data_IF_573918476506
#
_entry.id   IF_573918476506
#
_cell.length_a   1.000
_cell.length_b   1.000
_cell.length_c   1.000
_cell.angle_alpha   90.00
_cell.angle_beta   90.00
_cell.angle_gamma   90.00
#
_symmetry.space_group_name_H-M   'P 1'
#
loop_
_entity.id
_entity.type
_entity.pdbx_description
1 polymer ?
#
# COMPACT_ATOMS: atom_id res chain seq x y z
N UNK A 1 37.24 -52.41 32.25
CA UNK A 1 36.20 -51.04 32.58
C UNK A 1 36.88 -50.21 31.76
N UNK A 2 35.71 -49.51 30.69
CA UNK A 2 35.88 -48.86 29.48
C UNK A 2 35.08 -47.76 29.77
N UNK A 3 35.93 -46.31 29.81
CA UNK A 3 35.45 -45.18 30.11
C UNK A 3 34.74 -44.32 28.65
N UNK A 4 33.62 -44.52 28.48
CA UNK A 4 32.46 -43.43 27.41
C UNK A 4 32.92 -42.10 27.90
N UNK A 5 33.71 -41.41 26.80
CA UNK A 5 33.63 -40.08 27.05
C UNK A 5 32.21 -39.45 26.06
N UNK A 6 31.30 -38.67 26.35
CA UNK A 6 29.95 -38.12 25.89
C UNK A 6 30.59 -37.27 25.41
N UNK A 7 31.28 -37.02 24.11
CA UNK A 7 31.22 -35.12 23.46
C UNK A 7 29.87 -35.00 23.32
N UNK A 8 29.63 -33.84 24.08
CA UNK A 8 28.30 -32.89 23.76
C UNK A 8 28.74 -31.72 23.02
N UNK A 9 28.53 -31.83 21.47
CA UNK A 9 28.62 -30.87 20.96
C UNK A 9 27.24 -29.71 21.07
N UNK A 10 27.80 -28.86 21.85
CA UNK A 10 27.69 -27.23 21.42
C UNK A 10 26.56 -26.49 20.52
N UNK A 11 26.08 -27.21 19.61
CA UNK A 11 25.52 -26.13 18.17
C UNK A 11 25.27 -24.63 18.95
N UNK A 12 26.09 -23.69 18.81
CA UNK A 12 25.66 -22.82 18.70
C UNK A 12 25.37 -22.00 17.04
N UNK A 13 23.72 -21.93 17.76
CA UNK A 13 22.58 -21.38 16.91
C UNK A 13 23.10 -20.12 16.75
N UNK A 14 24.02 -19.24 15.55
CA UNK A 14 24.33 -17.69 15.52
C UNK A 14 22.91 -17.00 15.25
N UNK A 15 22.26 -16.28 16.29
CA UNK A 15 21.33 -15.76 15.77
C UNK A 15 21.90 -14.48 15.11
N UNK A 16 21.15 -14.71 13.95
CA UNK A 16 21.99 -13.35 13.09
C UNK A 16 21.11 -12.15 13.69
N UNK A 17 22.54 -11.74 13.23
CA UNK A 17 22.89 -10.32 13.97
C UNK A 17 22.24 -9.38 12.64
N UNK A 18 20.74 -8.63 13.00
CA UNK A 18 20.26 -7.85 12.01
C UNK A 18 20.74 -6.73 12.33
N UNK A 19 21.72 -6.44 11.70
CA UNK A 19 22.67 -5.20 11.20
C UNK A 19 22.11 -4.87 9.75
N UNK A 20 20.62 -3.83 9.72
CA UNK A 20 19.68 -3.10 9.04
C UNK A 20 21.00 -2.46 7.87
N UNK A 21 21.65 -3.26 6.71
CA UNK A 21 22.74 -2.76 5.76
C UNK A 21 21.78 -1.26 5.37
N UNK A 22 22.65 -0.47 5.54
CA UNK A 22 22.14 1.29 5.01
C UNK A 22 21.89 0.90 3.53
N UNK A 23 20.35 1.65 3.85
CA UNK A 23 19.90 1.98 2.32
C UNK A 23 19.23 1.03 1.28
N UNK A 24 19.02 0.16 1.59
CA UNK A 24 18.01 -0.96 0.80
C UNK A 24 17.02 0.12 0.07
N UNK A 25 17.05 0.02 -1.41
CA UNK A 25 16.21 0.76 -2.09
C UNK A 25 15.43 -0.39 -2.98
N UNK A 26 14.44 -0.34 -3.17
CA UNK A 26 13.06 -1.20 -3.89
C UNK A 26 12.59 -0.67 -4.91
N UNK A 27 12.59 -0.91 -6.30
CA UNK A 27 11.95 -0.17 -7.20
C UNK A 27 11.21 -1.11 -8.30
N UNK A 28 9.55 -0.64 -7.94
CA UNK A 28 8.75 -1.55 -8.26
C UNK A 28 8.33 -0.35 -9.62
N UNK A 29 8.68 -0.84 -10.81
CA UNK A 29 8.62 -0.32 -12.37
C UNK A 29 7.94 -0.91 -12.72
N UNK A 30 7.32 -0.03 -13.88
CA UNK A 30 6.61 -0.34 -15.11
C UNK A 30 7.57 0.28 -16.03
N UNK A 31 6.92 0.37 -17.49
CA UNK A 31 7.91 0.80 -18.54
C UNK A 31 7.76 2.57 -18.57
N UNK A 32 7.07 3.01 -18.06
CA UNK A 32 6.57 4.64 -17.87
C UNK A 32 6.58 5.07 -16.10
N UNK A 33 6.99 4.06 -15.04
CA UNK A 33 6.26 4.42 -13.69
C UNK A 33 7.34 3.81 -12.79
N UNK A 34 7.54 4.65 -12.13
CA UNK A 34 8.49 3.75 -10.64
C UNK A 34 7.77 4.02 -9.67
N UNK A 35 7.80 3.62 -8.82
CA UNK A 35 7.03 3.30 -7.15
C UNK A 35 8.15 2.84 -6.35
N UNK A 36 9.44 3.61 -5.63
CA UNK A 36 10.07 4.20 -5.16
C UNK A 36 10.30 3.94 -3.51
N UNK A 37 10.65 2.29 -3.09
CA UNK A 37 10.50 2.47 -1.27
C UNK A 37 12.10 1.95 -0.91
N UNK A 38 12.22 2.87 -0.05
CA UNK A 38 12.76 3.06 1.16
C UNK A 38 13.43 2.32 2.09
N UNK A 39 14.17 1.27 2.25
CA UNK A 39 14.33 0.94 4.34
C UNK A 39 14.95 1.41 5.04
N UNK A 40 14.40 2.33 5.56
CA UNK A 40 15.33 3.64 6.14
C UNK A 40 16.43 2.36 7.55
N UNK A 41 17.20 3.22 7.89
CA UNK A 41 18.16 2.71 9.09
C UNK A 41 17.43 2.25 10.41
N UNK A 42 16.19 2.43 10.64
CA UNK A 42 15.67 1.56 11.33
C UNK A 42 14.94 0.71 11.32
N UNK A 43 15.03 0.14 9.60
CA UNK A 43 14.01 -0.79 9.33
C UNK A 43 12.73 -0.77 9.05
N UNK A 44 12.38 0.65 8.84
CA UNK A 44 10.95 1.39 8.28
C UNK A 44 10.94 1.40 7.52
N UNK A 45 10.09 0.94 6.02
CA UNK A 45 9.45 1.19 4.60
C UNK A 45 8.89 2.64 4.71
N UNK A 46 9.67 3.15 4.15
CA UNK A 46 9.44 4.88 3.31
C UNK A 46 8.96 4.51 1.63
N UNK A 47 7.80 5.08 1.54
CA UNK A 47 7.81 5.90 -0.25
C UNK A 47 8.01 6.66 -0.15
N UNK A 48 9.25 6.90 -1.34
CA UNK A 48 9.51 8.11 -1.66
C UNK A 48 9.65 8.37 -3.40
N UNK A 49 8.94 7.88 -3.90
CA UNK A 49 8.38 8.58 -5.05
C UNK A 49 7.60 7.35 -5.59
N UNK A 50 6.27 7.88 -6.24
CA UNK A 50 5.79 7.68 -7.17
C UNK A 50 5.10 8.14 -8.69
N UNK A 51 5.54 8.27 -9.51
CA UNK A 51 5.54 8.68 -10.97
C UNK A 51 6.59 8.84 -12.42
N UNK A 52 6.43 9.18 -13.08
CA UNK A 52 7.20 8.86 -13.90
C UNK A 52 8.85 8.39 -13.62
N UNK A 53 8.96 7.02 -14.69
CA UNK A 53 10.10 6.05 -14.73
C UNK A 53 11.58 6.43 -14.24
N UNK A 54 12.14 6.32 -13.10
CA UNK A 54 13.34 6.27 -12.35
C UNK A 54 14.23 5.22 -13.07
N UNK A 55 15.13 5.68 -13.84
CA UNK A 55 15.75 4.82 -14.37
C UNK A 55 17.13 4.24 -13.60
N UNK A 56 17.80 5.39 -12.85
CA UNK A 56 18.98 4.61 -11.90
C UNK A 56 18.05 5.46 -10.59
N UNK A 57 17.91 4.29 -9.37
CA UNK A 57 17.34 4.71 -8.04
C UNK A 57 18.26 4.67 -7.37
N UNK A 58 19.84 4.20 -7.35
CA UNK A 58 21.01 4.34 -6.66
C UNK A 58 20.94 6.09 -5.39
N UNK A 59 20.74 6.76 -6.53
CA UNK A 59 20.98 8.24 -4.83
C UNK A 59 19.72 8.00 -4.33
N UNK A 60 18.60 7.36 -4.04
CA UNK A 60 18.11 6.81 -2.86
C UNK A 60 18.12 6.23 -1.70
N UNK A 61 19.48 5.51 -1.68
CA UNK A 61 20.35 4.71 -0.50
C UNK A 61 20.94 5.61 0.50
N UNK A 62 21.20 7.27 -0.04
CA UNK A 62 21.64 7.68 0.67
C UNK A 62 20.61 8.66 1.56
N UNK A 63 19.12 8.26 1.24
CA UNK A 63 18.22 9.45 1.47
C UNK A 63 17.96 9.46 3.15
N UNK A 64 18.11 10.38 3.58
CA UNK A 64 18.23 10.72 5.18
C UNK A 64 16.73 10.93 5.51
N UNK A 65 15.75 10.40 6.26
CA UNK A 65 14.95 10.58 6.55
C UNK A 65 15.22 11.40 7.77
N UNK A 66 14.87 12.52 7.73
CA UNK A 66 14.80 14.06 8.82
C UNK A 66 13.50 13.43 10.30
N UNK A 67 13.80 12.50 11.10
CA UNK A 67 12.53 12.30 11.82
C UNK A 67 12.29 13.58 12.32
N UNK A 68 11.23 14.56 11.96
CA UNK A 68 11.43 15.82 12.98
C UNK A 68 10.66 15.26 14.28
N UNK A 69 11.12 15.79 15.74
CA UNK A 69 11.31 15.18 17.03
C UNK A 69 9.91 16.30 17.35
N UNK A 70 8.62 15.61 17.42
CA UNK A 70 7.42 15.90 17.85
C UNK A 70 5.91 15.71 16.97
N UNK A 71 6.59 15.47 15.30
CA UNK A 71 5.62 15.55 14.25
C UNK A 71 5.59 14.10 13.83
N UNK A 72 5.98 12.89 14.31
CA UNK A 72 6.42 11.97 13.43
C UNK A 72 6.68 11.53 12.42
N UNK A 73 6.42 10.13 11.61
CA UNK A 73 7.01 9.80 10.36
C UNK A 73 6.07 10.38 9.36
N UNK A 74 6.33 10.88 8.32
CA UNK A 74 5.86 11.04 6.88
C UNK A 74 6.23 10.32 5.87
N UNK A 75 5.44 9.73 5.07
CA UNK A 75 5.62 8.51 4.28
C UNK A 75 5.89 7.38 4.67
N UNK A 76 5.30 7.19 5.48
CA UNK A 76 5.75 5.44 5.89
C UNK A 76 4.82 4.78 4.54
N UNK A 77 5.55 3.61 4.40
CA UNK A 77 5.02 2.66 3.08
C UNK A 77 3.26 2.50 3.37
N UNK A 78 3.53 1.56 5.07
CA UNK A 78 2.54 0.70 5.60
C UNK A 78 2.51 1.41 7.26
N UNK A 79 1.67 2.27 7.24
CA UNK A 79 2.23 2.91 8.77
C UNK A 79 0.77 2.07 9.39
N UNK A 80 1.42 1.97 10.67
CA UNK A 80 0.41 1.10 11.69
C UNK A 80 0.10 2.14 12.78
N UNK A 81 -1.06 1.53 13.68
CA UNK A 81 -1.10 2.31 14.97
C UNK A 81 -0.06 1.72 15.67
N UNK A 82 0.40 2.91 16.73
CA UNK A 82 1.88 2.39 17.82
C UNK A 82 3.11 2.66 16.62
N UNK A 83 3.09 3.26 15.35
CA UNK A 83 4.50 2.99 14.25
C UNK A 83 5.16 4.69 14.56
N UNK A 84 5.40 5.35 13.84
CA UNK A 84 6.39 6.25 14.38
C UNK A 84 5.18 7.84 13.46
N UNK A 85 4.09 7.28 13.11
CA UNK A 85 3.49 8.25 12.11
C UNK A 85 1.83 8.57 13.12
N UNK A 86 1.20 9.70 13.12
CA UNK A 86 0.60 10.17 13.30
C UNK A 86 -0.82 10.11 12.54
N UNK A 87 -1.04 9.67 11.43
CA UNK A 87 -1.67 9.41 10.51
C UNK A 87 -2.69 8.37 10.78
N UNK A 88 -3.56 8.50 9.84
CA UNK A 88 -4.38 7.24 9.81
C UNK A 88 -3.64 6.14 9.88
N UNK A 89 -3.62 5.08 10.42
CA UNK A 89 -2.90 3.90 10.20
C UNK A 89 -3.40 3.09 9.04
N UNK A 90 -2.67 2.44 8.09
CA UNK A 90 -2.82 1.44 7.37
C UNK A 90 -3.82 0.46 7.92
N UNK A 91 -2.58 -0.20 9.10
CA UNK A 91 -3.09 -1.42 10.18
C UNK A 91 -3.48 -1.07 11.41
N UNK A 92 -4.63 -1.13 12.07
CA UNK A 92 -4.68 -1.14 13.68
C UNK A 92 -5.18 -2.47 13.97
N UNK A 93 -4.59 -3.08 14.92
CA UNK A 93 -4.88 -4.46 15.79
C UNK A 93 -4.64 -4.13 17.44
N UNK A 94 -5.84 -4.79 17.52
CA UNK A 94 -5.79 -5.14 18.85
C UNK A 94 -5.14 -6.21 19.62
N UNK A 95 -3.87 -6.73 19.83
CA UNK A 95 -3.12 -7.85 20.35
C UNK A 95 -3.95 -8.68 21.39
N UNK A 96 -3.74 -9.76 21.92
CA UNK A 96 -3.96 -10.81 22.49
C UNK A 96 -4.23 -10.31 23.77
N UNK A 97 -3.12 -9.35 23.92
CA UNK A 97 -2.75 -9.03 25.77
C UNK A 97 -3.74 -7.94 25.57
N UNK A 98 -4.24 -6.83 24.91
CA UNK A 98 -4.85 -5.73 24.95
C UNK A 98 -4.23 -4.28 24.08
N UNK A 99 -2.83 -4.52 23.88
CA UNK A 99 -2.05 -3.89 23.12
C UNK A 99 -2.29 -2.98 22.04
N UNK A 100 -2.42 -1.93 21.54
CA UNK A 100 -2.89 -1.43 20.53
C UNK A 100 -1.31 -0.86 19.05
N UNK A 101 -0.34 -1.35 20.24
CA UNK A 101 0.75 -1.19 19.15
C UNK A 101 1.29 -2.05 18.42
N UNK A 102 1.35 -1.81 17.11
CA UNK A 102 2.41 -2.60 16.15
C UNK A 102 3.22 -1.66 15.22
N UNK A 103 4.44 -2.54 15.68
CA UNK A 103 5.48 -2.18 15.17
C UNK A 103 6.37 -2.43 13.99
N UNK A 104 5.53 -2.79 13.03
CA UNK A 104 6.59 -3.20 11.70
C UNK A 104 7.79 -2.85 10.72
N UNK A 105 8.44 -3.99 11.30
CA UNK A 105 9.82 -3.92 10.53
C UNK A 105 9.82 -4.82 9.25
N UNK A 106 11.07 -4.09 8.25
CA UNK A 106 11.43 -4.78 7.14
C UNK A 106 12.07 -5.95 7.53
N UNK A 107 11.90 -7.07 7.37
CA UNK A 107 12.61 -8.19 6.84
C UNK A 107 13.33 -8.81 6.08
N UNK A 108 12.35 -8.83 4.60
CA UNK A 108 13.70 -9.01 2.97
C UNK A 108 12.56 -8.83 2.31
N UNK A 109 12.92 -9.04 0.99
CA UNK A 109 12.02 -9.03 -0.14
C UNK A 109 12.81 -10.00 -0.97
N UNK A 110 11.46 -9.80 -2.08
CA UNK A 110 12.26 -10.90 -3.49
C UNK A 110 11.43 -9.82 -4.66
N UNK A 111 12.01 -9.87 -5.28
CA UNK A 111 11.35 -9.68 -6.85
C UNK A 111 11.46 -11.00 -7.87
N UNK A 112 10.36 -11.21 -8.30
CA UNK A 112 10.86 -12.10 -9.60
C UNK A 112 9.88 -11.99 -10.41
N UNK A 113 9.99 -12.28 -12.08
CA UNK A 113 9.08 -12.05 -13.49
C UNK A 113 8.35 -13.09 -13.71
N UNK A 114 6.88 -12.87 -13.43
CA UNK A 114 5.78 -13.32 -13.83
C UNK A 114 5.22 -13.61 -15.68
N UNK A 115 4.07 -14.56 -15.19
CA UNK A 115 3.26 -13.88 -16.66
C UNK A 115 3.83 -13.91 -18.14
N UNK A 116 5.17 -14.85 -18.24
CA UNK A 116 6.07 -14.69 -19.42
C UNK A 116 6.29 -13.64 -19.91
N UNK A 117 7.24 -12.71 -18.28
CA UNK A 117 7.97 -11.99 -18.46
C UNK A 117 7.62 -10.79 -18.55
N UNK A 118 6.04 -10.11 -18.72
CA UNK A 118 5.71 -8.97 -18.35
C UNK A 118 5.12 -8.57 -17.05
N UNK A 119 5.32 -8.94 -16.36
CA UNK A 119 4.86 -8.88 -14.91
C UNK A 119 5.66 -9.23 -13.89
N UNK A 120 6.18 -8.22 -13.30
CA UNK A 120 7.25 -8.09 -12.17
C UNK A 120 6.74 -8.45 -11.17
N UNK A 121 6.72 -8.82 -10.04
CA UNK A 121 5.94 -9.62 -8.58
C UNK A 121 6.93 -9.20 -7.73
N UNK A 122 7.11 -7.86 -6.93
CA UNK A 122 7.90 -7.73 -5.56
C UNK A 122 6.77 -8.31 -4.26
N UNK A 123 7.69 -8.89 -3.43
CA UNK A 123 6.58 -9.04 -2.52
C UNK A 123 7.76 -8.37 -0.97
N UNK A 124 7.41 -7.76 -0.72
CA UNK A 124 7.76 -7.15 1.15
C UNK A 124 7.47 -7.79 2.33
N UNK A 125 8.29 -8.48 3.15
CA UNK A 125 7.93 -9.29 4.30
C UNK A 125 8.33 -8.17 5.51
N UNK A 126 7.07 -7.83 6.27
CA UNK A 126 7.62 -6.96 7.72
C UNK A 126 6.91 -8.23 8.45
N UNK A 127 7.37 -7.78 9.76
CA UNK A 127 7.22 -8.28 11.17
C UNK A 127 6.87 -7.45 11.63
N UNK A 128 5.91 -7.43 13.11
CA UNK A 128 6.36 -7.18 14.26
C UNK A 128 7.00 -8.43 15.21
N UNK A 129 8.12 -8.32 15.71
CA UNK A 129 9.57 -9.11 16.47
C UNK A 129 8.52 -9.05 17.59
N UNK A 130 7.98 -7.85 18.25
CA UNK A 130 7.68 -8.13 20.23
C UNK A 130 6.19 -9.12 19.79
N UNK A 131 5.12 -8.74 19.24
CA UNK A 131 4.10 -8.85 19.41
C UNK A 131 3.78 -10.29 18.19
N UNK A 132 4.20 -10.71 17.09
CA UNK A 132 4.05 -11.31 16.65
C UNK A 132 3.30 -11.56 15.62
N UNK A 133 3.33 -10.56 14.93
CA UNK A 133 1.87 -9.83 13.63
C UNK A 133 3.24 -9.97 12.69
N UNK A 134 3.18 -10.73 11.50
CA UNK A 134 3.33 -10.32 10.10
C UNK A 134 2.54 -9.93 9.11
N UNK A 135 3.11 -8.93 8.01
CA UNK A 135 2.59 -8.53 6.68
C UNK A 135 3.32 -8.62 5.48
N UNK A 136 2.78 -9.55 4.75
CA UNK A 136 3.53 -9.71 3.33
C UNK A 136 3.00 -8.13 2.53
N UNK A 137 3.43 -7.20 1.83
CA UNK A 137 3.04 -6.57 1.04
C UNK A 137 3.76 -6.72 -0.62
N UNK A 138 2.29 -7.22 -1.50
CA UNK A 138 2.67 -7.18 -2.44
C UNK A 138 2.28 -6.86 -3.35
N UNK A 139 3.49 -6.43 -4.24
CA UNK A 139 3.20 -5.37 -5.79
C UNK A 139 3.18 -6.71 -7.11
N UNK A 140 2.19 -6.36 -8.14
CA UNK A 140 2.55 -6.58 -9.43
C UNK A 140 2.56 -5.52 -10.09
N UNK A 141 3.43 -5.16 -10.93
CA UNK A 141 3.90 -4.57 -11.98
C UNK A 141 3.39 -4.86 -13.37
N UNK A 142 2.36 -4.84 -13.96
CA UNK A 142 2.29 -4.94 -15.63
C UNK A 142 3.21 -3.73 -16.12
N UNK A 143 4.44 -4.16 -16.72
CA UNK A 143 5.43 -3.30 -17.31
C UNK A 143 4.76 -2.46 -18.59
N UNK A 144 3.63 -3.33 -19.45
CA UNK A 144 3.20 -2.52 -21.02
C UNK A 144 2.31 -1.83 -20.44
N UNK A 145 1.34 -1.86 -20.00
CA UNK A 145 0.02 -1.59 -19.11
C UNK A 145 0.33 -0.01 -18.20
N UNK A 146 1.68 -0.18 -17.84
CA UNK A 146 1.79 0.92 -16.67
C UNK A 146 0.78 1.09 -15.50
N UNK A 147 0.73 -0.22 -15.06
CA UNK A 147 -0.14 0.03 -14.27
C UNK A 147 0.27 -1.24 -13.08
N UNK A 148 0.89 -0.75 -11.80
CA UNK A 148 0.65 -1.95 -10.10
C UNK A 148 -0.54 -2.15 -9.52
N UNK A 149 -0.70 -3.48 -9.46
CA UNK A 149 -1.56 -3.69 -8.15
C UNK A 149 -0.75 -4.00 -6.78
N UNK A 150 -1.57 -3.55 -6.04
CA UNK A 150 -1.02 -3.93 -4.56
C UNK A 150 -2.30 -4.32 -3.55
N UNK A 151 -1.86 -5.36 -2.91
CA UNK A 151 -2.21 -5.84 -1.89
C UNK A 151 -1.89 -6.43 -0.55
N UNK A 152 -2.00 -6.56 0.68
CA UNK A 152 -1.19 -6.78 1.42
C UNK A 152 -1.64 -8.12 2.10
N UNK A 153 -1.13 -8.89 2.44
CA UNK A 153 -1.48 -10.32 3.37
C UNK A 153 -0.95 -9.78 4.96
N UNK A 154 -1.66 -9.94 6.29
CA UNK A 154 -2.01 -9.92 7.23
C UNK A 154 -2.03 -11.02 7.91
N UNK A 155 -1.15 -11.81 8.98
CA UNK A 155 -0.71 -12.76 9.48
C UNK A 155 -0.85 -13.07 10.66
N UNK A 156 -1.42 -13.33 11.73
CA UNK A 156 -1.17 -13.75 12.80
C UNK A 156 -0.06 -14.94 13.62
N UNK A 157 1.00 -14.49 13.81
CA UNK A 157 2.02 -15.79 14.15
C UNK A 157 1.97 -15.62 16.13
N UNK A 158 0.63 -14.92 16.68
CA UNK A 158 0.68 -13.94 18.44
C UNK A 158 0.02 -15.79 18.71
N UNK A 159 0.62 -16.22 20.18
CA UNK A 159 -0.24 -17.25 20.58
C UNK A 159 -1.78 -16.86 21.13
N UNK A 160 -2.75 -16.23 20.65
CA UNK A 160 -3.93 -15.97 20.46
C UNK A 160 -4.27 -15.34 19.86
N UNK A 161 -5.74 -14.92 19.82
CA UNK A 161 -6.13 -14.39 18.69
C UNK A 161 -6.05 -12.61 18.79
N UNK A 162 -6.12 -12.39 17.60
CA UNK A 162 -6.21 -10.47 17.27
C UNK A 162 -7.16 -10.41 16.81
N UNK A 163 -7.58 -8.63 16.82
CA UNK A 163 -8.42 -7.96 16.34
C UNK A 163 -8.11 -7.21 15.21
N UNK A 164 -8.56 -7.06 13.97
CA UNK A 164 -7.78 -6.04 13.23
C UNK A 164 -9.10 -4.97 13.17
N UNK A 165 -8.96 -4.05 13.82
CA UNK A 165 -9.55 -2.43 13.29
C UNK A 165 -9.63 -2.04 12.14
N UNK A 166 -8.19 -1.06 11.65
CA UNK A 166 -8.18 -1.18 10.61
C UNK A 166 -7.36 -2.06 9.22
N UNK A 167 -7.74 -2.29 8.39
CA UNK A 167 -6.58 -3.37 7.15
C UNK A 167 -7.12 -2.92 6.02
N UNK A 168 -6.10 -1.75 5.49
CA UNK A 168 -6.09 -1.69 4.27
C UNK A 168 -5.23 -2.03 3.24
N UNK A 169 -5.92 -1.91 2.00
CA UNK A 169 -4.79 -2.72 1.41
C UNK A 169 -3.66 -2.53 0.60
N UNK A 170 -3.45 -1.37 1.02
CA UNK A 170 -2.17 -0.50 0.60
C UNK A 170 -2.30 1.30 0.92
N UNK A 171 -1.11 1.71 1.29
CA UNK A 171 -0.88 3.19 1.59
C UNK A 171 0.11 3.99 0.79
N UNK A 172 -0.45 4.81 0.15
CA UNK A 172 0.22 5.56 -0.68
C UNK A 172 0.70 7.08 -0.28
N UNK A 173 1.66 7.56 -0.10
CA UNK A 173 1.91 8.91 0.21
C UNK A 173 2.29 9.54 -0.74
N UNK A 174 1.59 10.98 -1.10
CA UNK A 174 2.01 11.64 -2.34
C UNK A 174 3.05 12.92 -2.22
N UNK A 175 3.57 13.56 -2.91
CA UNK A 175 3.96 14.83 -2.35
C UNK A 175 4.07 15.57 -4.03
N UNK A 176 2.93 16.29 -3.73
CA UNK A 176 2.99 17.60 -4.93
C UNK A 176 2.34 18.65 -4.06
N UNK A 177 2.39 19.91 -5.20
CA UNK A 177 2.06 21.19 -4.45
C UNK A 177 0.33 21.30 -4.30
N UNK A 178 0.06 20.89 -5.16
CA UNK A 178 -1.87 20.79 -5.21
C UNK A 178 -2.25 19.47 -5.30
N UNK A 179 -3.67 19.04 -5.05
CA UNK A 179 -4.59 17.82 -5.40
C UNK A 179 -5.81 17.94 -5.97
N UNK A 180 -5.86 17.79 -7.07
CA UNK A 180 -6.93 17.73 -7.56
C UNK A 180 -7.90 16.17 -7.30
N UNK A 181 -8.62 15.98 -6.14
CA UNK A 181 -9.30 14.88 -6.53
C UNK A 181 -10.85 14.75 -7.46
N UNK A 182 -10.47 13.72 -8.25
CA UNK A 182 -11.98 13.26 -9.13
C UNK A 182 -12.13 12.01 -8.79
N UNK A 183 -13.98 12.02 -8.50
CA UNK A 183 -14.09 10.59 -7.95
C UNK A 183 -15.62 10.38 -8.53
N UNK A 184 -16.33 9.64 -8.31
CA UNK A 184 -17.67 9.09 -9.07
C UNK A 184 -18.80 9.10 -7.73
N UNK A 185 -19.89 10.00 -7.93
CA UNK A 185 -20.87 9.79 -7.17
C UNK A 185 -22.30 9.34 -7.83
N UNK A 186 -23.31 9.35 -6.92
CA UNK A 186 -24.50 9.02 -7.75
C UNK A 186 -26.03 8.89 -6.56
N UNK A 187 -26.50 8.39 -7.34
CA UNK A 187 -28.04 8.18 -6.70
C UNK A 187 -28.82 6.83 -7.98
N UNK A 188 -29.70 6.42 -7.17
CA UNK A 188 -30.43 5.81 -8.60
C UNK A 188 -31.05 6.67 -9.73
N UNK A 189 -30.49 6.02 -11.22
CA UNK A 189 -30.90 7.08 -12.26
C UNK A 189 -30.06 7.97 -12.56
N UNK A 190 -29.15 8.35 -11.23
CA UNK A 190 -28.16 9.19 -11.70
C UNK A 190 -26.73 8.83 -11.16
N UNK A 191 -26.24 7.73 -12.03
CA UNK A 191 -25.13 6.87 -11.23
C UNK A 191 -24.16 7.41 -12.03
N UNK A 192 -22.79 7.53 -11.28
CA UNK A 192 -21.38 7.35 -12.25
C UNK A 192 -21.60 9.43 -12.63
N UNK A 193 -21.84 10.26 -11.64
CA UNK A 193 -21.65 11.52 -11.55
C UNK A 193 -20.07 12.14 -11.21
N UNK A 194 -19.05 12.63 -11.95
CA UNK A 194 -18.16 13.26 -11.69
C UNK A 194 -18.52 14.45 -10.84
N UNK A 195 -17.40 14.29 -9.53
CA UNK A 195 -17.04 15.62 -8.91
C UNK A 195 -15.36 15.79 -8.69
N UNK A 196 -15.19 17.23 -8.65
CA UNK A 196 -13.70 17.48 -8.64
C UNK A 196 -13.68 18.26 -7.40
N UNK A 197 -12.76 18.07 -6.37
CA UNK A 197 -12.76 18.50 -5.18
C UNK A 197 -11.30 18.91 -4.73
N UNK A 198 -10.65 20.38 -4.83
CA UNK A 198 -9.51 20.30 -4.23
C UNK A 198 -9.26 19.82 -2.93
N UNK A 199 -8.31 19.20 -2.71
CA UNK A 199 -7.99 18.58 -1.21
C UNK A 199 -7.48 19.81 -0.59
N UNK A 200 -7.70 19.92 0.73
CA UNK A 200 -7.24 21.03 1.83
C UNK A 200 -6.70 20.18 2.63
N UNK A 201 -5.81 21.13 3.94
CA UNK A 201 -5.27 20.24 5.41
C UNK A 201 -6.67 19.35 5.53
N UNK A 202 -6.17 17.92 6.25
CA UNK A 202 -7.59 17.30 6.68
C UNK A 202 -7.70 16.12 5.68
N UNK A 203 -8.79 15.78 6.27
CA UNK A 203 -9.22 14.27 5.86
C UNK A 203 -10.27 14.23 4.84
N UNK A 204 -10.07 13.71 3.65
CA UNK A 204 -11.66 13.44 2.95
C UNK A 204 -11.84 11.98 2.65
N UNK A 205 -12.94 11.41 2.73
CA UNK A 205 -13.04 9.98 2.47
C UNK A 205 -14.34 9.49 1.73
N UNK A 206 -14.20 9.04 0.28
CA UNK A 206 -14.62 8.11 -0.48
C UNK A 206 -15.32 7.26 -0.03
N UNK A 207 -16.23 6.28 0.33
CA UNK A 207 -16.63 5.23 1.12
C UNK A 207 -18.14 4.50 1.00
N UNK A 208 -17.86 3.36 1.24
CA UNK A 208 -19.34 2.45 0.99
C UNK A 208 -19.53 2.01 2.26
N UNK A 209 -20.68 2.21 3.37
CA UNK A 209 -21.40 1.55 4.11
C UNK A 209 -22.28 0.71 4.05
N UNK A 210 -23.14 0.67 2.77
CA UNK A 210 -23.91 -0.14 2.39
C UNK A 210 -24.22 -1.33 1.75
N UNK A 211 -23.03 -2.10 2.13
CA UNK A 211 -22.54 -3.97 1.66
C UNK A 211 -22.08 -3.46 0.12
N UNK A 212 -23.15 -4.72 -0.37
CA UNK A 212 -22.57 -5.10 -2.13
C UNK A 212 -23.15 -3.72 -3.02
N UNK A 213 -23.36 -2.64 -2.38
CA UNK A 213 -24.11 -1.58 -3.38
C UNK A 213 -23.30 -0.42 -3.54
N UNK A 214 -22.29 -0.71 -4.07
CA UNK A 214 -21.10 0.20 -3.93
C UNK A 214 -21.54 1.20 -5.17
N UNK A 215 -21.81 0.79 -6.17
CA UNK A 215 -21.92 1.91 -7.72
C UNK A 215 -22.89 2.80 -7.46
N UNK A 216 -24.01 3.10 -6.42
CA UNK A 216 -25.28 3.98 -6.70
C UNK A 216 -24.37 4.77 -6.02
N UNK A 217 -24.17 5.06 -5.38
CA UNK A 217 -23.65 6.35 -4.39
C UNK A 217 -22.36 7.00 -4.71
N UNK A 218 -21.61 6.29 -4.32
CA UNK A 218 -20.21 5.77 -4.46
C UNK A 218 -19.42 5.10 -5.45
N UNK A 219 -18.08 5.15 -5.49
CA UNK A 219 -17.33 4.08 -6.74
C UNK A 219 -16.41 3.60 -5.98
N UNK A 220 -15.58 2.51 -5.77
CA UNK A 220 -14.47 2.52 -5.15
C UNK A 220 -13.26 3.16 -6.22
N UNK A 221 -13.17 4.15 -7.08
CA UNK A 221 -12.05 4.51 -8.30
C UNK A 221 -12.27 6.20 -7.38
N UNK A 222 -10.64 6.32 -7.93
CA UNK A 222 -10.65 7.63 -7.77
C UNK A 222 -9.31 8.41 -9.11
N UNK A 223 -9.04 9.38 -9.78
CA UNK A 223 -8.01 9.98 -10.11
C UNK A 223 -7.82 11.51 -9.11
N UNK A 224 -6.48 11.36 -8.97
CA UNK A 224 -5.59 13.00 -8.16
C UNK A 224 -5.01 13.46 -9.52
N UNK A 225 -5.18 14.70 -9.70
CA UNK A 225 -4.63 15.28 -10.85
C UNK A 225 -3.68 16.36 -9.57
N UNK A 226 -2.35 16.27 -10.00
CA UNK A 226 -1.17 16.60 -9.12
C UNK A 226 -0.83 18.19 -9.47
N UNK A 227 -0.32 19.15 -8.97
CA UNK A 227 -0.03 20.49 -8.80
C UNK A 227 -0.94 20.97 -9.26
N UNK A 228 -2.11 20.86 -10.09
CA UNK A 228 -3.23 21.70 -10.88
C UNK A 228 -4.47 21.94 -9.86
N UNK A 229 -5.27 23.14 -9.89
CA UNK A 229 -6.71 23.04 -10.43
C UNK A 229 -7.58 22.88 -10.60
N UNK A 230 -7.05 22.23 -12.10
CA UNK A 230 -8.29 22.09 -13.31
C UNK A 230 -8.08 20.74 -13.33
N UNK A 231 -8.85 19.86 -13.85
CA UNK A 231 -9.02 18.24 -14.58
C UNK A 231 -8.45 18.56 -15.70
N UNK A 232 -7.60 17.92 -16.10
CA UNK A 232 -7.26 17.81 -18.05
C UNK A 232 -7.46 16.43 -18.56
N UNK A 233 -7.65 16.15 -19.65
CA UNK A 233 -7.35 14.56 -20.33
C UNK A 233 -6.41 14.35 -21.19
N UNK A 234 -5.53 15.51 -21.14
CA UNK A 234 -4.73 15.45 -22.21
C UNK A 234 -2.94 15.90 -21.68
N UNK A 235 -3.07 16.75 -20.44
CA UNK A 235 -2.17 17.23 -20.00
C UNK A 235 -2.07 16.75 -18.31
N UNK A 236 -0.76 16.93 -17.90
CA UNK A 236 -0.47 17.04 -16.78
C UNK A 236 -0.32 15.77 -15.74
N UNK A 237 0.23 15.82 -14.88
CA UNK A 237 -0.02 14.33 -13.92
C UNK A 237 -1.33 13.95 -13.45
N UNK A 238 -1.49 12.44 -13.26
CA UNK A 238 -2.68 12.00 -12.68
C UNK A 238 -2.42 10.66 -12.37
N UNK A 239 -2.35 10.22 -10.85
CA UNK A 239 -2.61 8.70 -10.50
C UNK A 239 -3.82 8.80 -10.15
N UNK A 240 -4.23 7.94 -11.05
CA UNK A 240 -5.80 6.54 -10.83
C UNK A 240 -5.44 5.42 -10.19
N UNK A 241 -6.84 5.33 -9.15
CA UNK A 241 -6.56 4.25 -8.58
C UNK A 241 -8.18 3.71 -8.55
N UNK A 242 -8.46 2.16 -8.28
CA UNK A 242 -9.46 1.53 -8.26
C UNK A 242 -9.20 0.17 -7.35
N UNK A 243 -9.87 0.33 -6.28
CA UNK A 243 -9.81 -1.14 -5.50
C UNK A 243 -11.16 -2.09 -6.28
N UNK A 244 -10.26 -3.59 -5.81
CA UNK A 244 -10.92 -4.00 -6.47
C UNK A 244 -12.02 -5.26 -5.83
N UNK A 245 -12.93 -4.63 -4.84
CA UNK A 245 -13.86 -4.53 -4.09
C UNK A 245 -15.38 -4.37 -3.66
N UNK A 246 -16.21 -5.34 -3.86
CA UNK A 246 -17.89 -5.10 -4.60
C UNK A 246 -18.64 -5.19 -2.59
N UNK A 247 -17.78 -4.90 -1.80
CA UNK A 247 -18.41 -4.53 -0.52
C UNK A 247 -18.14 -3.42 0.02
N UNK A 248 -18.50 -3.11 1.23
CA UNK A 248 -17.98 -1.77 2.04
C UNK A 248 -16.55 -1.43 1.85
N UNK A 249 -15.82 -0.20 1.32
CA UNK A 249 -14.66 -0.14 0.90
C UNK A 249 -14.84 1.90 1.65
N UNK A 250 -13.29 2.11 1.74
CA UNK A 250 -13.18 3.15 2.23
C UNK A 250 -11.77 3.32 1.03
N UNK A 251 -11.93 4.89 0.91
CA UNK A 251 -10.77 5.76 0.01
C UNK A 251 -10.61 6.99 1.19
N UNK A 252 -9.38 6.75 1.65
CA UNK A 252 -9.01 7.88 3.19
C UNK A 252 -7.76 8.67 2.40
N UNK A 253 -8.12 10.05 1.65
CA UNK A 253 -7.27 10.92 1.12
C UNK A 253 -6.94 11.98 2.84
N UNK A 254 -5.95 12.02 3.02
CA UNK A 254 -5.36 13.04 4.62
C UNK A 254 -3.96 13.68 4.37
N UNK A 255 -4.05 15.16 3.94
CA UNK A 255 -3.28 16.19 3.49
C UNK A 255 -2.61 16.34 5.06
N UNK A 256 -1.54 16.26 5.45
CA UNK A 256 -0.92 16.58 6.56
C UNK A 256 -0.06 18.06 6.23
N UNK A 257 0.15 18.62 6.95
CA UNK A 257 0.76 20.18 7.65
C UNK A 257 2.21 20.44 6.75
N UNK A 258 2.68 18.79 6.62
CA UNK A 258 4.19 19.15 5.76
C UNK A 258 3.46 18.73 4.21
N UNK A 259 2.32 18.89 3.76
CA UNK A 259 1.67 18.63 1.83
C UNK A 259 2.05 17.40 1.91
N UNK A 260 2.08 16.40 2.43
CA UNK A 260 2.10 15.02 1.94
C UNK A 260 1.19 14.75 2.31
N UNK A 261 0.10 14.13 1.20
CA UNK A 261 -1.13 13.81 1.15
C UNK A 261 -1.04 11.71 1.28
N UNK A 262 -1.31 10.93 2.43
CA UNK A 262 -1.57 9.96 2.83
C UNK A 262 -2.99 9.32 1.89
N UNK A 263 -2.92 8.77 1.06
CA UNK A 263 -4.05 7.44 0.36
C UNK A 263 -4.11 6.52 0.89
N UNK A 264 -5.04 5.98 1.63
CA UNK A 264 -5.30 4.59 1.94
C UNK A 264 -6.70 4.28 1.34
N UNK A 265 -6.00 2.85 0.65
CA UNK A 265 -7.80 2.08 0.15
C UNK A 265 -7.46 0.42 0.83
N UNK A 266 -8.64 0.22 1.23
CA UNK A 266 -9.19 -1.07 1.37
C UNK A 266 -11.00 -1.55 1.39
N UNK A 267 -11.23 -2.03 1.89
CA UNK A 267 -12.06 -2.47 2.69
C UNK A 267 -12.34 -1.72 3.82
N UNK A 268 -13.40 -1.40 3.66
CA UNK A 268 -14.10 -0.58 5.65
C UNK A 268 -14.32 -1.41 6.24
N UNK A 269 -13.45 -1.23 7.45
CA UNK A 269 -14.12 -2.02 8.66
C UNK A 269 -15.38 -1.72 9.45
N UNK A 270 -16.06 -0.87 9.02
CA UNK A 270 -17.37 -0.71 9.27
C UNK A 270 -18.10 -1.55 9.21
N UNK A 271 -18.96 -1.99 10.48
CA UNK A 271 -19.54 -3.38 10.44
C UNK A 271 -19.14 -4.75 9.89
N UNK A 272 -17.36 -4.84 9.94
CA UNK A 272 -17.09 -6.03 9.89
C UNK A 272 -15.90 -5.75 11.05
N UNK A 273 -15.50 -6.72 11.67
CA UNK A 273 -14.66 -6.90 12.41
C UNK A 273 -13.49 -8.20 12.04
N UNK A 274 -12.55 -7.97 12.44
CA UNK A 274 -11.70 -8.85 11.79
C UNK A 274 -11.16 -9.86 12.58
N UNK A 275 -11.58 -11.39 12.82
CA UNK A 275 -10.55 -11.97 14.17
C UNK A 275 -9.50 -12.50 13.26
N UNK A 276 -8.19 -12.76 13.70
CA UNK A 276 -7.38 -13.72 13.51
C UNK A 276 -6.76 -14.64 14.53
N UNK A 277 -7.09 -15.98 14.63
CA UNK A 277 -6.68 -16.70 15.72
C UNK A 277 -5.34 -16.89 15.22
N UNK A 278 -3.96 -17.74 16.34
CA UNK A 278 -2.76 -18.28 15.58
C UNK A 278 -2.61 -18.39 14.50
N UNK A 279 -1.72 -18.97 13.58
CA UNK A 279 -1.58 -18.59 12.09
C UNK A 279 -2.71 -18.55 10.84
N UNK A 280 -3.63 -18.30 11.28
CA UNK A 280 -4.70 -17.44 10.37
C UNK A 280 -3.89 -16.62 9.92
N UNK A 281 -4.42 -16.13 8.46
CA UNK A 281 -3.71 -14.70 7.70
C UNK A 281 -5.44 -14.13 6.95
N UNK A 282 -5.15 -12.97 6.63
CA UNK A 282 -6.10 -12.27 6.25
C UNK A 282 -5.56 -11.16 4.73
N UNK A 283 -5.98 -11.99 3.58
CA UNK A 283 -5.82 -10.94 2.75
C UNK A 283 -6.91 -10.12 2.30
N UNK A 284 -6.31 -8.92 1.82
CA UNK A 284 -6.44 -7.55 1.28
C UNK A 284 -7.15 -7.76 0.20
N UNK A 285 -8.35 -6.92 -0.23
CA UNK A 285 -8.61 -6.90 -1.60
C UNK A 285 -7.23 -6.01 -3.05
N UNK A 286 -7.41 -6.38 -3.60
CA UNK A 286 -6.08 -5.74 -4.83
C UNK A 286 -6.66 -3.89 -4.93
N UNK A 287 -5.74 -3.37 -4.67
CA UNK A 287 -5.84 -1.93 -5.08
C UNK A 287 -4.70 -1.83 -6.44
N UNK A 288 -5.60 -0.87 -7.63
CA UNK A 288 -5.04 -1.25 -9.06
C UNK A 288 -4.63 0.53 -9.01
N UNK A 289 -3.25 0.32 -9.66
CA UNK A 289 -2.66 1.95 -9.44
C UNK A 289 -2.17 2.00 -10.69
N UNK A 290 -2.15 2.97 -11.11
CA UNK A 290 -1.61 3.59 -12.88
C UNK A 290 -1.29 5.45 -12.51
N UNK A 291 0.37 5.19 -12.63
CA UNK A 291 0.36 6.86 -13.14
C UNK A 291 0.89 7.69 -14.58
N UNK A 292 0.92 8.50 -15.19
CA UNK A 292 0.38 8.79 -16.02
C UNK A 292 0.97 10.74 -16.01
N UNK A 293 1.83 10.74 -16.83
CA UNK A 293 2.36 12.23 -17.19
C UNK A 293 1.62 12.94 -18.19
N UNK A 294 0.65 12.39 -18.95
CA UNK A 294 -0.59 12.97 -20.20
C UNK A 294 -1.58 13.01 -19.61
N UNK A 295 -2.09 13.56 -18.85
CA UNK A 295 -3.67 13.72 -18.27
C UNK A 295 -4.03 12.58 -18.16
N UNK A 296 -5.37 12.26 -17.42
CA UNK A 296 -6.37 11.47 -16.90
C UNK A 296 -6.94 10.27 -18.30
N UNK A 297 -6.91 11.32 -19.14
CA UNK A 297 -7.39 9.62 -20.50
C UNK A 297 -5.95 9.19 -21.13
N UNK A 298 -4.65 9.19 -20.40
CA UNK A 298 -4.00 8.38 -20.29
C UNK A 298 -3.89 7.46 -19.43
N UNK A 299 -4.09 7.91 -17.92
CA UNK A 299 -4.64 6.93 -16.69
C UNK A 299 -5.27 6.01 -17.25
N UNK A 300 -6.72 6.55 -17.88
CA UNK A 300 -8.06 5.31 -18.14
C UNK A 300 -7.62 4.62 -19.15
N UNK A 301 -6.64 5.03 -20.55
CA UNK A 301 -6.27 3.80 -20.95
C UNK A 301 -5.62 2.86 -20.54
N UNK A 302 -4.46 3.16 -19.65
CA UNK A 302 -3.37 2.82 -19.14
C UNK A 302 -4.38 1.19 -18.32
N UNK A 303 -5.15 1.53 -17.62
CA UNK A 303 -6.22 0.70 -16.59
C UNK A 303 -7.28 -0.10 -17.70
N UNK A 304 -7.60 0.41 -18.85
CA UNK A 304 -8.27 -0.60 -20.13
C UNK A 304 -7.27 -1.49 -20.52
N UNK A 305 -6.32 -1.30 -21.02
CA UNK A 305 -5.81 -1.78 -21.37
C UNK A 305 -5.13 -2.86 -20.66
N UNK A 306 -4.80 -2.90 -19.05
CA UNK A 306 -4.77 -3.61 -18.34
C UNK A 306 -5.78 -4.96 -18.09
N UNK A 307 -7.43 -4.20 -18.07
CA UNK A 307 -8.81 -4.92 -17.79
C UNK A 307 -8.54 -6.07 -18.53
N UNK A 308 -8.79 -5.53 -20.22
CA UNK A 308 -8.29 -6.20 -21.48
C UNK A 308 -7.76 -7.63 -21.27
N UNK A 309 -5.97 -7.18 -21.12
CA UNK A 309 -5.69 -8.44 -21.28
C UNK A 309 -5.73 -9.14 -19.93
N UNK A 310 -5.49 -8.76 -18.54
CA UNK A 310 -5.25 -9.84 -17.58
C UNK A 310 -7.05 -10.26 -16.76
N UNK A 311 -7.76 -9.50 -16.76
CA UNK A 311 -9.30 -9.17 -16.27
C UNK A 311 -10.44 -10.04 -16.49
N UNK A 312 -10.47 -9.45 -17.99
CA UNK A 312 -11.91 -10.00 -19.13
C UNK A 312 -11.17 -11.17 -19.55
N UNK A 313 -12.30 -12.21 -19.62
CA UNK A 313 -12.29 -13.62 -20.36
C UNK A 313 -13.00 -13.20 -21.30
N UNK A 314 -12.44 -12.74 -22.68
CA UNK A 314 -13.18 -12.88 -23.87
C UNK A 314 -13.47 -14.56 -23.72
N UNK A 315 -14.57 -14.55 -23.77
CA UNK A 315 -15.25 -16.58 -24.30
C UNK A 315 -14.96 -16.32 -25.86
N UNK A 316 -14.31 -17.07 -26.21
CA UNK A 316 -13.45 -16.95 -27.77
C UNK A 316 -14.80 -17.41 -28.35
N UNK A 317 -15.44 -17.12 -28.83
CA UNK A 317 -16.79 -17.71 -29.67
C UNK A 317 -16.35 -18.35 -30.45
#
# INVERSE_FOLDING_TARGET
MRRYILLVLLVLLGIPSFGAEDGKVINVRTDNSSLIICVDKDGFLRTLHYGGVIADSSPFTDFQFGISKGHGSVCETYPTQGGRGFNEPALAVTHKNGDLNTELRYISHNTEMTENGNVNRTIIHLADLKEGLAVDLIYKAYMHEDVIVVNSIIRNDEKGTVMLRNYYSAALPIRADKYLLTHLYGSWAHETRVQHTQLIRGTMSVESRKGVRTTHTENPSFMLSLNTDSFSEDAGEVIAGSLAWSGNFKLNFELTEFNVLNVLAGANPYSATRWLSRGESFETPELILTWSGQGAGRASRNLHRWAREYKMHCATA
#
